data_IF_051342174139
#
_entry.id   IF_051342174139
#
_cell.length_a   1.000
_cell.length_b   1.000
_cell.length_c   1.000
_cell.angle_alpha   90.00
_cell.angle_beta   90.00
_cell.angle_gamma   90.00
#
_symmetry.space_group_name_H-M   'P 1'
#
loop_
_entity.id
_entity.type
_entity.pdbx_description
1 polymer ?
#
# COMPACT_ATOMS: atom_id res chain seq x y z
N UNK A 1 29.67 76.16 6.76
CA UNK A 1 28.07 75.61 6.78
C UNK A 1 27.94 75.40 5.29
N UNK A 2 27.68 74.17 5.76
CA UNK A 2 27.51 73.63 3.75
C UNK A 2 26.02 72.83 4.07
N UNK A 3 25.25 73.30 3.87
CA UNK A 3 23.73 73.18 3.79
C UNK A 3 23.47 71.61 2.68
N UNK A 4 23.76 70.55 3.52
CA UNK A 4 23.38 69.18 2.26
C UNK A 4 21.97 69.22 2.03
N UNK A 5 21.83 69.40 1.36
CA UNK A 5 19.89 69.33 0.90
C UNK A 5 19.90 67.83 0.34
N UNK A 6 19.20 67.38 1.19
CA UNK A 6 18.60 66.01 1.82
C UNK A 6 17.93 65.94 0.35
N UNK A 7 18.41 65.36 -0.81
CA UNK A 7 17.17 64.66 -1.34
C UNK A 7 17.01 63.89 -1.28
N UNK A 8 15.28 63.78 -0.75
CA UNK A 8 14.34 62.70 -0.60
C UNK A 8 14.45 62.51 -2.41
N UNK A 9 14.93 61.29 -2.82
CA UNK A 9 14.67 60.63 -4.03
C UNK A 9 13.45 59.52 -3.22
N UNK A 10 12.64 59.68 -3.43
CA UNK A 10 10.93 59.01 -3.47
C UNK A 10 11.43 58.39 -4.55
N UNK A 11 11.89 56.62 -4.18
CA UNK A 11 11.70 55.61 -4.93
C UNK A 11 10.19 55.43 -5.10
N UNK A 12 9.60 55.68 -6.43
CA UNK A 12 8.28 54.74 -6.06
C UNK A 12 8.16 53.70 -6.30
N UNK A 13 9.00 52.89 -5.78
CA UNK A 13 8.94 51.29 -5.61
C UNK A 13 7.61 50.93 -6.42
N UNK A 14 7.24 50.74 -8.00
CA UNK A 14 6.33 49.77 -8.17
C UNK A 14 6.49 48.62 -7.36
N UNK A 15 6.12 48.22 -6.99
CA UNK A 15 5.36 46.78 -6.33
C UNK A 15 5.01 46.05 -8.01
N UNK A 16 6.43 45.64 -8.33
CA UNK A 16 6.06 44.70 -9.14
C UNK A 16 5.73 43.27 -8.73
N UNK A 17 4.86 42.96 -7.80
CA UNK A 17 4.32 41.70 -6.91
C UNK A 17 4.75 40.60 -8.05
N UNK A 18 6.05 40.27 -7.43
CA UNK A 18 6.30 38.60 -7.97
C UNK A 18 5.72 38.00 -7.69
N UNK A 19 4.92 36.85 -8.37
CA UNK A 19 4.26 35.57 -8.22
C UNK A 19 5.39 34.76 -7.73
N UNK A 20 5.07 34.80 -6.11
CA UNK A 20 5.92 33.58 -5.48
C UNK A 20 5.27 32.35 -6.36
N UNK A 21 6.02 31.92 -7.41
CA UNK A 21 6.28 30.62 -7.82
C UNK A 21 6.74 29.73 -6.73
N UNK A 22 5.60 29.20 -6.12
CA UNK A 22 5.86 27.53 -4.95
C UNK A 22 5.75 26.48 -5.96
N UNK A 23 6.92 26.74 -6.42
CA UNK A 23 7.23 25.40 -7.24
C UNK A 23 6.86 24.02 -6.05
N UNK A 24 5.47 24.02 -5.69
CA UNK A 24 5.47 22.42 -5.89
C UNK A 24 6.04 21.89 -6.41
N UNK A 25 6.70 20.91 -5.95
CA UNK A 25 7.90 19.96 -6.24
C UNK A 25 7.05 18.76 -5.97
N UNK A 26 5.74 18.62 -6.51
CA UNK A 26 5.05 17.20 -6.63
C UNK A 26 5.92 16.27 -6.72
N UNK A 27 6.76 15.57 -5.70
CA UNK A 27 7.51 14.55 -5.68
C UNK A 27 6.62 13.23 -5.93
N UNK A 28 6.58 13.50 -7.50
CA UNK A 28 5.91 12.25 -7.84
C UNK A 28 6.42 11.20 -7.81
N UNK A 29 6.21 10.35 -6.84
CA UNK A 29 6.29 9.15 -6.34
C UNK A 29 6.23 8.60 -7.03
N UNK A 30 7.25 7.76 -8.35
CA UNK A 30 7.50 7.14 -9.16
C UNK A 30 7.65 5.67 -8.29
N UNK A 31 6.40 5.41 -8.04
CA UNK A 31 5.87 3.85 -8.16
C UNK A 31 7.17 3.12 -9.17
N UNK A 32 8.02 2.15 -8.18
CA UNK A 32 9.25 2.14 -9.09
C UNK A 32 8.04 0.54 -9.84
N UNK A 33 7.83 0.88 -11.22
CA UNK A 33 7.25 -0.26 -11.70
C UNK A 33 8.18 -1.04 -11.78
N UNK A 34 7.44 -2.69 -11.04
CA UNK A 34 7.95 -3.70 -10.93
C UNK A 34 7.74 -4.58 -12.57
N UNK A 35 9.04 -4.17 -13.11
CA UNK A 35 8.93 -4.89 -14.33
C UNK A 35 9.33 -6.29 -14.70
N UNK A 36 8.22 -7.05 -14.74
CA UNK A 36 7.71 -8.86 -14.65
C UNK A 36 9.12 -9.22 -15.31
N UNK A 37 10.04 -9.24 -15.12
CA UNK A 37 11.09 -9.64 -15.95
C UNK A 37 11.12 -11.44 -15.69
N UNK A 38 10.89 -12.47 -16.39
CA UNK A 38 11.05 -13.79 -16.31
C UNK A 38 12.04 -14.42 -15.43
N UNK A 39 13.09 -13.59 -15.14
CA UNK A 39 14.86 -14.11 -15.21
C UNK A 39 14.00 -13.88 -13.71
N UNK A 40 14.28 -14.97 -12.48
CA UNK A 40 13.43 -14.67 -11.31
C UNK A 40 15.01 -14.26 -10.77
N UNK A 41 14.64 -13.43 -9.75
CA UNK A 41 15.89 -12.64 -9.03
C UNK A 41 15.97 -12.83 -7.63
N UNK A 42 16.92 -12.42 -6.88
CA UNK A 42 16.44 -12.96 -4.97
C UNK A 42 16.34 -11.60 -4.61
N UNK A 43 15.79 -11.39 -3.75
CA UNK A 43 15.28 -10.37 -3.25
C UNK A 43 15.17 -10.69 -1.72
N UNK A 44 16.26 -9.63 -0.74
CA UNK A 44 15.54 -9.81 0.82
C UNK A 44 14.25 -9.26 1.14
N UNK A 45 13.44 -10.14 2.14
CA UNK A 45 11.80 -8.97 2.25
C UNK A 45 12.30 -8.24 3.56
N UNK A 46 11.89 -6.79 2.92
CA UNK A 46 12.67 -5.65 4.03
C UNK A 46 11.00 -5.51 4.74
N UNK A 47 9.80 -5.62 4.29
CA UNK A 47 8.79 -5.52 5.02
C UNK A 47 7.78 -6.82 4.36
N UNK A 48 6.96 -6.36 5.15
CA UNK A 48 5.04 -7.08 4.61
C UNK A 48 4.27 -6.57 5.15
N UNK A 49 3.05 -5.78 4.46
CA UNK A 49 2.02 -5.46 5.09
C UNK A 49 0.41 -6.18 4.23
N UNK A 50 -0.17 -5.65 5.17
CA UNK A 50 -1.54 -6.29 4.80
C UNK A 50 -2.65 -5.54 4.46
N UNK A 51 -3.41 -5.65 3.99
CA UNK A 51 -4.91 -5.03 3.11
C UNK A 51 -6.08 -5.85 3.06
N UNK A 52 -7.16 -5.41 3.07
CA UNK A 52 -8.60 -5.69 2.79
C UNK A 52 -8.82 -6.79 4.07
N UNK A 53 -8.08 -7.18 5.16
CA UNK A 53 -8.34 -7.80 5.87
C UNK A 53 -9.00 -7.50 6.87
N UNK A 54 -10.02 -6.52 7.30
CA UNK A 54 -10.05 -5.61 8.67
C UNK A 54 -10.33 -6.14 10.11
N UNK A 55 -11.29 -7.48 9.44
CA UNK A 55 -11.49 -8.40 10.73
C UNK A 55 -10.25 -9.37 11.58
N UNK A 56 -8.92 -9.31 10.56
CA UNK A 56 -7.43 -10.19 11.55
C UNK A 56 -7.01 -9.24 11.63
N UNK A 57 -6.01 -9.71 12.18
CA UNK A 57 -4.66 -9.44 12.58
C UNK A 57 -3.87 -9.61 11.65
N UNK A 58 -2.83 -8.34 11.02
CA UNK A 58 -1.59 -8.38 10.01
C UNK A 58 -1.05 -9.23 10.37
N UNK A 59 -0.38 -9.17 12.03
CA UNK A 59 0.55 -10.47 12.55
C UNK A 59 0.08 -11.81 12.09
N UNK A 60 -0.91 -12.32 12.69
CA UNK A 60 -1.54 -13.48 12.23
C UNK A 60 -1.59 -13.39 10.18
N UNK A 61 -1.89 -12.69 9.54
CA UNK A 61 -1.90 -13.33 8.44
C UNK A 61 -0.06 -13.27 7.90
N UNK A 62 0.46 -12.11 8.32
CA UNK A 62 1.81 -12.59 7.76
C UNK A 62 2.22 -13.61 8.22
N UNK A 63 1.96 -14.31 9.58
CA UNK A 63 2.47 -15.64 9.56
C UNK A 63 1.98 -16.65 9.15
N UNK A 64 0.75 -16.62 8.72
CA UNK A 64 -0.12 -17.37 7.95
C UNK A 64 0.77 -17.47 6.60
N UNK A 65 0.93 -16.71 6.09
CA UNK A 65 1.57 -16.85 4.47
C UNK A 65 2.96 -17.29 4.77
N UNK A 66 3.48 -17.30 5.89
CA UNK A 66 4.74 -17.79 6.03
C UNK A 66 5.81 -17.02 5.40
N UNK A 67 5.68 -16.35 5.32
CA UNK A 67 6.90 -15.25 5.02
C UNK A 67 7.53 -14.48 6.20
N UNK A 68 8.84 -13.91 6.11
CA UNK A 68 9.52 -13.77 7.58
C UNK A 68 10.47 -12.47 6.61
N UNK A 69 9.95 -11.28 6.97
CA UNK A 69 10.93 -9.69 7.10
C UNK A 69 12.43 -10.34 6.96
N UNK A 70 13.11 -10.54 6.41
CA UNK A 70 14.68 -10.49 6.59
C UNK A 70 14.81 -11.78 5.61
N UNK A 71 14.05 -12.62 5.28
CA UNK A 71 14.13 -13.75 4.79
C UNK A 71 14.44 -13.40 3.12
N UNK A 72 14.83 -14.37 2.68
CA UNK A 72 15.48 -13.94 0.66
C UNK A 72 14.41 -14.82 -0.24
N UNK A 73 14.00 -14.58 -0.73
CA UNK A 73 13.11 -14.81 -1.70
C UNK A 73 13.22 -14.75 -2.92
N UNK A 74 13.23 -15.55 -3.97
CA UNK A 74 12.74 -15.26 -5.41
C UNK A 74 11.73 -14.31 -6.12
N UNK A 75 11.92 -13.45 -7.07
CA UNK A 75 10.28 -12.99 -7.43
C UNK A 75 10.73 -13.01 -8.82
N UNK A 76 10.02 -13.86 -9.85
CA UNK A 76 8.89 -14.37 -9.58
C UNK A 76 9.66 -15.56 -8.58
N UNK A 77 9.21 -16.79 -7.90
CA UNK A 77 9.03 -17.65 -7.22
C UNK A 77 8.53 -18.52 -6.61
N UNK A 78 8.61 -19.66 -6.07
CA UNK A 78 7.63 -20.61 -5.30
C UNK A 78 7.24 -20.04 -4.25
N UNK A 79 8.14 -19.24 -2.98
CA UNK A 79 8.10 -18.70 -1.73
C UNK A 79 6.69 -18.00 -1.90
N UNK A 80 6.45 -17.06 -2.99
CA UNK A 80 5.60 -16.39 -2.93
C UNK A 80 3.60 -17.20 -3.61
N UNK A 81 4.71 -17.92 -4.31
CA UNK A 81 3.20 -19.09 -4.83
C UNK A 81 2.46 -19.68 -3.77
N UNK A 82 3.42 -20.07 -2.92
CA UNK A 82 3.31 -21.20 -1.71
C UNK A 82 2.37 -20.09 -0.69
N UNK A 83 2.96 -18.75 -0.33
CA UNK A 83 2.31 -18.14 0.27
C UNK A 83 0.85 -17.80 -0.06
N UNK A 84 1.05 -17.42 -1.47
CA UNK A 84 -0.95 -17.51 -1.68
C UNK A 84 -1.87 -18.83 -2.41
N UNK A 85 -1.02 -19.88 -2.05
CA UNK A 85 -1.94 -21.07 -2.04
C UNK A 85 -1.99 -21.46 -0.18
N UNK A 86 -1.66 -21.21 0.63
CA UNK A 86 -1.85 -20.98 1.91
C UNK A 86 -3.28 -20.25 2.22
N UNK A 87 -2.98 -19.14 1.56
CA UNK A 87 -4.38 -18.16 1.81
C UNK A 87 -5.85 -18.82 1.02
N UNK A 88 -5.60 -19.63 0.10
CA UNK A 88 -6.83 -20.28 -0.29
C UNK A 88 -6.84 -21.38 -0.02
N UNK A 89 -5.79 -22.14 0.88
CA UNK A 89 -6.54 -23.54 1.58
C UNK A 89 -7.61 -23.00 3.07
N UNK A 90 -6.72 -22.06 3.62
CA UNK A 90 -7.87 -21.57 4.44
C UNK A 90 -9.31 -21.22 4.00
N UNK A 91 -9.44 -21.02 2.95
CA UNK A 91 -11.04 -20.88 2.57
C UNK A 91 -11.59 -19.72 2.73
N UNK A 92 -10.84 -18.43 3.80
CA UNK A 92 -11.49 -16.92 4.53
C UNK A 92 -11.72 -16.34 3.30
N UNK A 93 -10.67 -16.54 2.33
CA UNK A 93 -10.52 -15.45 0.98
C UNK A 93 -11.04 -15.64 0.09
N UNK A 94 -12.02 -14.32 -1.00
CA UNK A 94 -12.56 -14.73 -2.20
C UNK A 94 -11.43 -14.36 -3.37
N UNK A 95 -10.51 -13.35 -2.60
CA UNK A 95 -9.18 -13.24 -3.92
C UNK A 95 -8.04 -12.93 -2.81
N UNK A 96 -6.55 -13.37 -3.42
CA UNK A 96 -5.57 -13.14 -2.84
C UNK A 96 -4.52 -12.43 -3.54
N UNK A 97 -3.96 -11.82 -3.58
CA UNK A 97 -2.69 -11.15 -4.52
C UNK A 97 -1.51 -10.79 -3.38
N UNK A 98 -0.56 -11.51 -3.42
CA UNK A 98 1.19 -10.56 -3.30
C UNK A 98 1.51 -9.83 -4.30
N UNK A 99 2.07 -8.43 -3.57
CA UNK A 99 2.51 -7.54 -4.62
C UNK A 99 4.05 -7.19 -4.12
N UNK A 100 4.77 -6.99 -4.58
CA UNK A 100 5.99 -5.49 -4.39
C UNK A 100 5.45 -4.05 -4.60
N UNK A 101 5.37 -3.65 -3.53
CA UNK A 101 5.05 -2.28 -3.16
C UNK A 101 5.95 -1.28 -3.48
N UNK A 102 6.97 -1.84 -3.25
CA UNK A 102 8.11 -0.98 -3.47
C UNK A 102 9.91 -2.10 -3.21
N UNK A 103 10.73 -1.76 -3.95
CA UNK A 103 12.07 -2.53 -4.23
C UNK A 103 13.19 -1.34 -3.99
N UNK A 104 13.83 -1.51 -3.31
CA UNK A 104 15.45 -0.93 -3.00
C UNK A 104 16.17 -1.62 -2.43
N UNK A 105 17.06 -1.37 -3.25
CA UNK A 105 18.05 -1.92 -3.52
C UNK A 105 18.14 -3.24 -3.45
N UNK A 106 18.22 -4.36 -3.31
CA UNK A 106 18.10 -5.74 -3.05
C UNK A 106 16.87 -6.06 -1.95
N UNK A 107 16.40 -5.01 -0.89
CA UNK A 107 15.33 -5.48 -0.60
C UNK A 107 13.94 -4.78 -1.33
N UNK A 108 13.31 -6.03 -0.90
CA UNK A 108 11.67 -5.71 -1.49
C UNK A 108 10.64 -5.62 -0.22
N UNK A 109 9.62 -4.91 -0.56
CA UNK A 109 8.63 -4.63 0.17
C UNK A 109 7.48 -5.52 -0.16
N UNK A 110 6.84 -5.67 0.62
CA UNK A 110 5.23 -6.85 -0.51
C UNK A 110 4.18 -6.42 0.59
N UNK A 111 3.50 -6.46 -0.24
CA UNK A 111 1.73 -6.33 0.25
C UNK A 111 0.98 -7.14 -0.27
N UNK A 112 0.27 -7.37 1.00
CA UNK A 112 -0.34 -9.27 0.94
C UNK A 112 -1.83 -8.34 0.90
N UNK A 113 -2.34 -8.29 -0.35
CA UNK A 113 -3.90 -8.01 -0.49
C UNK A 113 -5.21 -8.93 -0.40
N UNK A 114 -5.69 -8.72 0.44
CA UNK A 114 -7.01 -10.61 0.95
C UNK A 114 -7.86 -9.48 0.64
N UNK A 115 -9.49 -10.15 -0.16
CA UNK A 115 -10.25 -10.11 -0.28
C UNK A 115 -10.99 -11.09 0.64
N UNK A 116 -11.79 -10.53 1.71
CA UNK A 116 -12.62 -12.08 2.54
C UNK A 116 -13.98 -11.86 1.86
N UNK A 117 -14.11 -13.46 2.25
CA UNK A 117 -15.47 -13.98 1.94
C UNK A 117 -16.71 -13.28 2.72
N UNK A 118 -17.63 -12.85 2.00
CA UNK A 118 -18.86 -12.73 2.68
C UNK A 118 -19.51 -13.81 3.53
N UNK A 119 -19.58 -14.04 4.93
CA UNK A 119 -20.40 -14.77 5.63
C UNK A 119 -21.58 -14.58 6.08
N UNK A 120 -22.40 -15.09 6.39
CA UNK A 120 -23.88 -14.91 6.34
C UNK A 120 -24.01 -15.58 7.73
N UNK A 121 -24.20 -14.34 8.09
CA UNK A 121 -24.30 -14.16 9.58
C UNK A 121 -25.61 -14.14 10.41
N UNK A 122 -26.90 -14.08 9.64
CA UNK A 122 -28.28 -14.17 9.89
C UNK A 122 -28.79 -14.68 8.67
N UNK A 123 -29.41 -15.56 8.71
CA UNK A 123 -30.72 -15.62 7.88
C UNK A 123 -32.18 -15.63 8.56
N UNK A 124 -32.53 -14.57 8.19
CA UNK A 124 -34.03 -13.90 8.03
C UNK A 124 -35.42 -15.14 7.54
N UNK A 125 -35.95 -15.91 8.16
CA UNK A 125 -37.04 -16.33 7.55
C UNK A 125 -38.49 -15.62 7.42
N UNK A 126 -38.50 -15.36 6.35
CA UNK A 126 -40.16 -14.64 6.12
C UNK A 126 -41.08 -15.82 5.50
N UNK A 127 -42.33 -16.03 5.88
CA UNK A 127 -43.30 -16.49 5.19
C UNK A 127 -43.50 -18.10 5.53
N UNK A 128 -42.49 -18.52 6.13
CA UNK A 128 -42.41 -19.76 6.74
C UNK A 128 -43.02 -20.17 8.61
N UNK A 129 -43.76 -21.14 8.13
CA UNK A 129 -44.69 -21.58 8.93
C UNK A 129 -43.64 -21.85 10.42
N UNK A 130 -43.80 -22.03 11.79
CA UNK A 130 -43.72 -22.25 12.91
C UNK A 130 -42.98 -23.52 13.35
N UNK A 131 -43.84 -24.64 12.24
CA UNK A 131 -43.40 -25.77 12.41
C UNK A 131 -41.97 -26.35 11.47
N UNK A 132 -42.05 -25.33 10.43
CA UNK A 132 -41.18 -25.90 9.33
C UNK A 132 -39.22 -25.04 9.77
N UNK A 133 -39.40 -24.21 10.49
CA UNK A 133 -37.79 -23.76 10.87
C UNK A 133 -36.91 -24.49 11.83
N UNK A 134 -37.63 -25.79 12.10
CA UNK A 134 -36.71 -27.40 12.87
C UNK A 134 -36.30 -27.99 11.93
N UNK A 135 -35.53 -27.93 11.40
CA UNK A 135 -34.88 -29.13 10.36
C UNK A 135 -33.16 -28.61 10.65
#
# INVERSE_FOLDING_TARGET
MKTVKSICLTLLILGTGFPSVQAQTEEKQVKPTVEYSRIPRSYTIGGISVEGAKNYDDYMLIGLSGLTVGQKVNIPGEEITDAVKRFWRNGLFSNVSIEADSVVGDKVYLCIKLTQRPRVSQINYSGVKKGERED
#
